data_IF_841229026020
#
_entry.id   IF_841229026020
#
_cell.length_a   1.000
_cell.length_b   1.000
_cell.length_c   1.000
_cell.angle_alpha   90.00
_cell.angle_beta   90.00
_cell.angle_gamma   90.00
#
_symmetry.space_group_name_H-M   'P 1'
#
loop_
_entity.id
_entity.type
_entity.pdbx_description
1 polymer ?
#
# COMPACT_ATOMS: atom_id res chain seq x y z
N UNK A 1 13.40 34.12 -29.55
CA UNK A 1 13.66 34.07 -28.16
C UNK A 1 12.72 33.24 -27.12
N UNK A 2 13.45 32.75 -26.28
CA UNK A 2 12.85 31.39 -25.65
C UNK A 2 11.49 31.65 -24.65
N UNK A 3 10.73 30.36 -25.02
CA UNK A 3 9.49 30.79 -24.22
C UNK A 3 9.39 29.81 -23.09
N UNK A 4 9.45 30.36 -21.91
CA UNK A 4 9.99 29.70 -20.53
C UNK A 4 8.45 28.79 -20.23
N UNK A 5 8.72 27.45 -20.56
CA UNK A 5 7.52 26.31 -19.83
C UNK A 5 8.26 26.26 -17.98
N UNK A 6 7.13 27.25 -17.80
CA UNK A 6 6.85 27.29 -16.26
C UNK A 6 6.18 25.92 -15.44
N UNK A 7 7.64 24.98 -15.05
CA UNK A 7 7.04 23.91 -14.28
C UNK A 7 6.21 24.02 -13.44
N UNK A 8 4.92 23.95 -13.34
CA UNK A 8 3.98 23.91 -11.88
C UNK A 8 4.14 22.63 -11.23
N UNK A 9 4.86 23.08 -9.71
CA UNK A 9 5.34 22.23 -9.18
C UNK A 9 3.84 22.22 -8.68
N UNK A 10 3.19 21.26 -8.01
CA UNK A 10 2.08 21.06 -6.87
C UNK A 10 2.50 20.72 -6.00
N UNK A 11 2.80 21.96 -5.26
CA UNK A 11 2.85 21.81 -3.80
C UNK A 11 1.14 21.20 -2.86
N UNK A 12 1.43 19.89 -2.51
CA UNK A 12 0.44 19.95 -1.82
C UNK A 12 0.38 20.67 -0.58
N UNK A 13 -0.50 22.04 -0.76
CA UNK A 13 -0.48 22.57 0.54
C UNK A 13 -1.51 21.72 1.23
N UNK A 14 -1.09 20.96 2.05
CA UNK A 14 -2.07 20.69 3.43
C UNK A 14 -2.04 22.06 4.01
N UNK A 15 -3.76 22.06 3.25
CA UNK A 15 -4.91 23.26 3.87
C UNK A 15 -5.18 23.41 5.02
N UNK A 16 -4.18 24.41 5.69
CA UNK A 16 -4.55 24.38 7.37
C UNK A 16 -5.93 24.95 8.02
N UNK A 17 -6.95 24.29 7.20
CA UNK A 17 -8.28 24.48 8.04
C UNK A 17 -8.53 23.13 8.84
N UNK A 18 -8.01 22.00 8.42
CA UNK A 18 -8.27 20.82 9.28
C UNK A 18 -7.08 20.13 9.66
N UNK A 19 -5.75 20.42 9.53
CA UNK A 19 -4.33 20.12 10.08
C UNK A 19 -4.12 18.39 9.63
N UNK A 20 -4.91 17.40 9.18
CA UNK A 20 -4.44 15.94 9.09
C UNK A 20 -3.73 15.61 7.68
N UNK A 21 -1.84 15.97 7.90
CA UNK A 21 -1.12 15.27 6.98
C UNK A 21 -1.14 13.92 7.58
N UNK A 22 -1.23 13.21 6.44
CA UNK A 22 -0.54 11.67 6.80
C UNK A 22 0.61 11.58 7.96
N UNK A 23 0.69 10.47 8.44
CA UNK A 23 2.15 10.39 9.53
C UNK A 23 3.27 9.65 8.69
N UNK A 24 3.17 9.43 7.47
CA UNK A 24 4.38 8.44 6.90
C UNK A 24 5.23 9.03 5.67
N UNK A 25 6.35 8.89 5.72
CA UNK A 25 7.62 9.86 4.66
C UNK A 25 6.84 9.13 3.61
N UNK A 26 6.78 10.50 2.59
CA UNK A 26 6.24 9.88 0.89
C UNK A 26 7.44 10.31 0.61
N UNK A 27 7.47 9.42 -0.49
CA UNK A 27 9.07 8.91 -1.67
C UNK A 27 8.42 9.61 -3.06
N UNK A 28 9.05 10.46 -3.30
CA UNK A 28 8.73 11.19 -4.90
C UNK A 28 9.86 10.25 -5.65
N UNK A 29 9.38 9.99 -7.06
CA UNK A 29 10.69 9.95 -7.94
C UNK A 29 10.22 11.10 -8.95
N UNK A 30 12.20 11.57 -9.60
CA UNK A 30 12.18 12.17 -10.66
C UNK A 30 11.79 11.34 -11.96
N UNK A 31 10.71 11.16 -12.57
CA UNK A 31 10.11 10.55 -14.29
C UNK A 31 10.31 12.05 -15.35
N UNK A 32 11.49 11.77 -15.59
CA UNK A 32 11.86 12.73 -17.12
C UNK A 32 11.72 14.37 -16.58
N UNK A 33 12.01 14.78 -15.36
CA UNK A 33 12.41 16.32 -14.76
C UNK A 33 10.58 16.29 -14.10
N UNK A 34 9.55 15.31 -14.08
CA UNK A 34 8.88 15.69 -13.11
C UNK A 34 8.94 14.63 -11.82
N UNK A 35 8.77 14.90 -10.38
CA UNK A 35 8.63 14.14 -9.30
C UNK A 35 7.19 14.17 -9.16
N UNK A 36 7.15 12.65 -9.20
CA UNK A 36 6.00 12.10 -9.00
C UNK A 36 5.45 10.86 -7.53
N UNK A 37 4.43 11.20 -7.09
CA UNK A 37 4.53 10.41 -5.67
C UNK A 37 4.43 8.93 -5.90
N UNK A 38 5.41 8.18 -5.88
CA UNK A 38 5.23 6.79 -5.30
C UNK A 38 5.02 5.45 -4.24
N UNK A 39 5.35 6.39 -3.64
CA UNK A 39 5.14 5.60 -2.15
C UNK A 39 4.78 6.79 -0.85
N UNK A 40 4.43 5.94 0.16
CA UNK A 40 4.05 6.29 1.84
C UNK A 40 4.77 5.50 2.21
N UNK A 41 5.88 5.43 2.92
CA UNK A 41 7.09 4.12 3.60
C UNK A 41 5.88 4.09 4.92
N UNK A 42 5.96 2.81 5.71
CA UNK A 42 5.63 1.92 6.82
C UNK A 42 4.52 2.35 7.55
N UNK A 43 3.45 3.09 6.75
CA UNK A 43 2.28 3.52 7.39
C UNK A 43 2.32 2.59 9.19
N UNK A 44 1.84 3.82 9.90
CA UNK A 44 1.46 3.14 11.26
C UNK A 44 2.85 2.89 11.87
N UNK A 45 3.84 2.67 11.60
CA UNK A 45 4.69 2.49 12.80
C UNK A 45 5.26 2.96 14.06
N UNK A 46 4.70 2.49 15.24
CA UNK A 46 4.70 3.41 16.44
C UNK A 46 5.91 3.24 17.09
N UNK A 47 7.05 2.61 16.39
CA UNK A 47 8.29 2.77 17.35
C UNK A 47 8.83 1.15 16.89
N UNK A 48 9.84 0.82 17.60
CA UNK A 48 10.63 -0.93 17.43
C UNK A 48 9.99 -1.41 17.01
N UNK A 49 8.88 -1.56 17.88
CA UNK A 49 8.05 -3.14 17.76
C UNK A 49 7.38 -3.24 16.76
N UNK A 50 6.78 -2.21 16.34
CA UNK A 50 6.33 -2.03 14.75
C UNK A 50 6.82 -2.18 13.56
N UNK A 51 8.20 -2.23 13.53
CA UNK A 51 9.87 -2.60 12.53
C UNK A 51 8.79 -3.31 11.50
N UNK A 52 8.38 -2.94 10.00
CA UNK A 52 8.15 -3.31 8.97
C UNK A 52 9.18 -2.75 7.86
N UNK A 53 9.38 -4.05 6.73
CA UNK A 53 9.73 -3.84 5.56
C UNK A 53 8.88 -3.44 4.78
N UNK A 54 9.05 -2.38 4.18
CA UNK A 54 7.86 -2.28 3.34
C UNK A 54 8.69 -1.84 1.69
N UNK A 55 7.80 -1.89 0.60
CA UNK A 55 8.19 -2.51 -0.67
C UNK A 55 7.73 -2.17 -1.80
N UNK A 56 7.21 -0.80 -2.51
CA UNK A 56 6.83 -0.14 -3.24
C UNK A 56 6.91 -0.36 -4.68
N UNK A 57 5.97 -0.90 -5.62
CA UNK A 57 6.18 -0.61 -6.99
C UNK A 57 6.67 1.36 -7.38
N UNK A 58 7.95 1.42 -7.76
CA UNK A 58 8.62 2.75 -8.85
C UNK A 58 7.94 2.41 -10.32
N UNK A 59 6.86 3.67 -10.23
CA UNK A 59 6.44 3.41 -11.10
C UNK A 59 7.03 4.21 -12.50
N UNK A 60 8.47 4.71 -12.63
CA UNK A 60 9.54 5.30 -13.09
C UNK A 60 9.73 4.39 -13.53
N UNK A 61 10.95 5.46 -14.86
CA UNK A 61 12.22 5.11 -15.86
C UNK A 61 13.44 6.01 -14.95
N UNK A 62 14.72 5.05 -15.07
CA UNK A 62 15.82 5.52 -14.96
C UNK A 62 16.03 7.06 -16.18
N UNK A 63 16.95 7.70 -15.32
CA UNK A 63 17.25 8.73 -16.33
C UNK A 63 18.51 8.32 -17.58
N UNK A 64 18.62 9.22 -18.72
CA UNK A 64 19.27 8.81 -19.83
C UNK A 64 20.65 8.27 -19.30
N UNK A 65 21.17 8.47 -18.18
CA UNK A 65 22.27 8.01 -17.73
C UNK A 65 22.23 6.63 -16.73
N UNK A 66 20.61 6.06 -16.98
CA UNK A 66 20.88 5.22 -16.31
C UNK A 66 20.20 5.14 -14.58
N UNK A 67 20.15 6.52 -14.24
CA UNK A 67 20.35 6.87 -13.29
C UNK A 67 18.69 6.88 -12.16
N UNK A 68 18.38 6.79 -10.71
CA UNK A 68 17.18 6.79 -10.53
C UNK A 68 17.18 7.87 -8.88
N UNK A 69 16.31 9.09 -9.10
CA UNK A 69 16.36 10.00 -8.23
C UNK A 69 15.50 10.14 -7.42
N UNK A 70 15.39 9.42 -6.38
CA UNK A 70 14.29 9.59 -5.13
C UNK A 70 14.45 10.93 -4.02
N UNK A 71 13.56 11.36 -3.95
CA UNK A 71 13.17 12.44 -2.88
C UNK A 71 12.39 12.16 -1.61
N UNK A 72 12.71 11.67 -0.81
CA UNK A 72 11.81 11.67 0.95
C UNK A 72 11.34 12.68 1.12
N UNK A 73 10.09 12.87 1.57
CA UNK A 73 9.70 14.12 2.39
C UNK A 73 8.95 13.83 3.75
N UNK A 74 9.43 14.59 4.53
CA UNK A 74 8.26 14.37 5.90
C UNK A 74 7.63 15.92 5.96
N UNK A 75 6.39 15.38 5.40
CA UNK A 75 5.14 16.55 4.80
C UNK A 75 4.54 16.99 5.72
N UNK A 76 4.79 15.81 7.15
CA UNK A 76 4.53 15.74 8.70
C UNK A 76 5.10 16.19 9.64
N UNK A 77 5.05 16.10 11.04
CA UNK A 77 6.31 16.79 12.45
C UNK A 77 6.51 14.55 12.38
N UNK A 78 6.92 14.06 11.49
CA UNK A 78 7.00 12.58 12.01
C UNK A 78 7.81 12.42 13.02
N UNK A 79 8.19 11.05 13.53
CA UNK A 79 9.70 10.78 14.48
C UNK A 79 9.69 9.42 13.88
N UNK A 80 9.13 8.38 12.60
CA UNK A 80 9.81 7.42 12.06
C UNK A 80 10.98 7.93 11.58
N UNK A 81 11.80 6.73 11.50
CA UNK A 81 13.11 6.69 10.36
C UNK A 81 13.13 5.38 9.80
N UNK A 82 14.20 5.35 8.56
CA UNK A 82 14.56 4.29 7.97
C UNK A 82 16.08 4.20 8.37
N UNK A 83 15.76 2.78 9.03
CA UNK A 83 17.04 1.91 9.33
C UNK A 83 17.65 1.40 8.41
N UNK A 84 17.03 1.11 6.76
CA UNK A 84 17.55 0.52 6.04
C UNK A 84 16.44 0.85 4.51
N UNK A 85 17.22 1.49 3.31
CA UNK A 85 16.80 2.00 2.14
C UNK A 85 17.22 1.54 0.72
N UNK A 86 16.07 0.23 0.12
CA UNK A 86 16.80 -0.49 -1.26
C UNK A 86 16.09 0.00 -2.04
N UNK A 87 17.05 0.13 -3.38
CA UNK A 87 16.68 -0.35 -4.64
C UNK A 87 16.17 -1.93 -5.04
N UNK A 88 15.40 -2.32 -5.51
CA UNK A 88 14.94 -3.52 -5.61
C UNK A 88 15.04 -3.45 -7.48
N UNK A 89 16.11 -4.04 -8.03
CA UNK A 89 15.92 -4.37 -9.60
C UNK A 89 15.09 -5.89 -9.91
N UNK A 90 14.18 -5.70 -10.39
CA UNK A 90 13.61 -7.13 -10.65
C UNK A 90 13.71 -7.45 -12.22
N UNK A 91 14.00 -8.17 -12.41
CA UNK A 91 14.41 -8.87 -13.86
C UNK A 91 13.07 -9.50 -14.86
N UNK A 92 12.03 -9.07 -15.09
CA UNK A 92 10.97 -9.80 -15.76
C UNK A 92 10.93 -9.98 -17.32
N UNK A 93 9.87 -10.56 -17.82
CA UNK A 93 9.87 -10.69 -19.38
C UNK A 93 8.82 -8.97 -20.11
N UNK A 94 8.96 -9.24 -21.03
CA UNK A 94 8.09 -7.87 -21.65
C UNK A 94 7.06 -7.79 -21.06
N UNK A 95 6.36 -8.79 -21.63
CA UNK A 95 4.66 -9.20 -21.04
C UNK A 95 4.31 -9.34 -19.70
N UNK A 96 5.58 -9.18 -18.83
CA UNK A 96 5.30 -9.18 -17.28
C UNK A 96 5.32 -8.01 -16.98
N UNK A 97 4.40 -7.85 -15.75
CA UNK A 97 4.46 -7.09 -14.30
C UNK A 97 5.31 -7.46 -13.61
N UNK A 98 6.48 -6.79 -13.00
CA UNK A 98 6.46 -6.85 -11.42
C UNK A 98 5.78 -6.08 -10.48
N UNK A 99 5.09 -7.20 -9.29
CA UNK A 99 4.61 -6.19 -8.47
C UNK A 99 4.87 -7.15 -7.17
N UNK A 100 5.49 -6.30 -5.83
CA UNK A 100 5.22 -6.67 -4.34
C UNK A 100 4.40 -7.47 -4.03
N UNK A 101 4.70 -8.42 -3.06
CA UNK A 101 3.68 -9.14 -2.29
C UNK A 101 3.45 -8.52 -0.92
N UNK A 102 2.59 -8.96 -0.13
CA UNK A 102 1.97 -8.77 1.27
C UNK A 102 3.60 -8.62 2.03
N UNK A 103 4.73 -9.36 1.94
CA UNK A 103 5.52 -9.82 2.20
C UNK A 103 6.54 -8.69 1.54
N UNK A 104 6.44 -8.22 0.87
CA UNK A 104 7.31 -7.60 0.26
C UNK A 104 8.67 -8.68 -0.61
N UNK A 105 8.11 -9.43 -1.21
CA UNK A 105 8.44 -10.52 -2.26
C UNK A 105 8.31 -9.87 -3.14
N UNK A 106 9.31 -9.70 -4.29
CA UNK A 106 8.65 -9.57 -5.79
C UNK A 106 7.98 -10.65 -6.68
N UNK A 107 6.40 -10.30 -7.42
CA UNK A 107 5.76 -11.31 -8.38
C UNK A 107 5.99 -10.85 -9.39
N UNK A 108 6.70 -11.48 -10.63
CA UNK A 108 6.57 -11.50 -11.89
C UNK A 108 4.82 -11.64 -11.83
N UNK A 109 4.09 -11.19 -12.70
CA UNK A 109 2.31 -11.22 -13.32
C UNK A 109 2.60 -10.88 -14.38
N UNK A 110 1.42 -12.27 -15.41
CA UNK A 110 0.99 -11.86 -16.53
C UNK A 110 -0.13 -12.44 -16.80
N UNK A 111 -0.62 -12.56 -18.49
CA UNK A 111 -2.47 -12.99 -18.37
C UNK A 111 -3.20 -12.95 -17.52
N UNK A 112 -3.69 -10.79 -17.24
CA UNK A 112 -4.50 -10.48 -16.62
C UNK A 112 -5.68 -10.35 -17.84
N UNK A 113 -7.14 -10.75 -16.14
CA UNK A 113 -8.33 -11.49 -16.61
C UNK A 113 -9.08 -10.42 -15.83
N UNK A 114 -10.24 -9.78 -15.98
CA UNK A 114 -10.97 -9.80 -14.86
C UNK A 114 -11.39 -10.38 -14.53
N UNK A 115 -12.32 -10.16 -13.36
CA UNK A 115 -13.30 -11.00 -12.87
C UNK A 115 -15.03 -11.23 -13.58
N UNK A 116 -15.53 -12.58 -13.80
CA UNK A 116 -16.64 -12.26 -13.77
C UNK A 116 -17.43 -12.13 -13.10
N UNK A 117 -17.45 -12.17 -11.73
CA UNK A 117 -18.24 -10.73 -11.06
C UNK A 117 -17.56 -9.85 -10.05
N UNK A 118 -17.73 -9.24 -9.75
CA UNK A 118 -17.34 -7.88 -8.41
C UNK A 118 -18.45 -7.48 -8.02
N UNK A 119 -18.60 -7.85 -6.79
CA UNK A 119 -19.61 -7.41 -5.60
C UNK A 119 -19.49 -6.94 -4.58
N UNK A 120 -19.69 -5.51 -3.44
CA UNK A 120 -20.21 -5.70 -2.38
C UNK A 120 -20.97 -6.40 -1.39
N UNK A 121 -20.69 -6.03 -0.54
CA UNK A 121 -21.53 -7.15 0.76
C UNK A 121 -23.14 -6.43 0.67
N UNK A 122 -23.78 -5.93 0.06
CA UNK A 122 -24.58 -5.23 -0.49
C UNK A 122 -25.47 -6.63 -1.84
N UNK A 123 -24.37 -6.52 -2.29
CA UNK A 123 -25.02 -7.02 -3.82
C UNK A 123 -24.54 -6.00 -5.03
N UNK A 124 -24.30 -4.77 -4.74
CA UNK A 124 -23.77 -4.01 -5.46
C UNK A 124 -22.74 -4.49 -6.74
N UNK A 125 -23.12 -4.16 -8.30
CA UNK A 125 -22.19 -4.22 -8.84
C UNK A 125 -20.86 -3.60 -8.96
N UNK A 126 -19.52 -4.03 -9.14
CA UNK A 126 -18.71 -3.37 -8.84
C UNK A 126 -17.33 -3.26 -10.02
N UNK A 127 -18.12 -3.70 -10.75
CA UNK A 127 -17.15 -4.70 -11.95
C UNK A 127 -16.52 -3.60 -13.18
N UNK A 128 -17.34 -2.21 -13.45
CA UNK A 128 -16.77 -0.93 -14.17
C UNK A 128 -15.93 -0.08 -13.09
N UNK A 129 -16.36 -0.22 -11.72
CA UNK A 129 -15.58 0.81 -10.91
C UNK A 129 -14.05 0.17 -10.60
N UNK A 130 -13.94 -0.92 -10.82
CA UNK A 130 -12.63 -1.89 -10.41
C UNK A 130 -12.25 -2.32 -11.36
N UNK A 131 -12.59 -2.14 -12.56
CA UNK A 131 -11.64 -2.57 -13.92
C UNK A 131 -10.32 -1.75 -14.16
N UNK A 132 -10.28 -0.52 -14.08
CA UNK A 132 -8.78 0.43 -14.48
C UNK A 132 -8.12 1.05 -13.58
N UNK A 133 -7.08 1.02 -13.62
CA UNK A 133 -6.42 1.80 -12.84
C UNK A 133 -6.70 3.37 -12.86
N UNK A 134 -7.70 4.06 -12.62
CA UNK A 134 -7.88 5.67 -13.19
C UNK A 134 -8.73 6.59 -12.21
N UNK A 135 -8.38 6.27 -11.03
CA UNK A 135 -8.42 6.50 -10.07
C UNK A 135 -9.39 6.80 -8.74
N UNK A 136 -10.67 5.91 -9.79
CA UNK A 136 -12.42 5.88 -9.40
C UNK A 136 -11.98 4.93 -8.31
N UNK A 137 -12.39 5.30 -7.17
CA UNK A 137 -11.93 4.11 -6.36
C UNK A 137 -13.70 4.08 -5.37
N UNK A 138 -13.27 2.20 -5.55
CA UNK A 138 -14.48 2.07 -4.34
C UNK A 138 -14.38 2.75 -2.70
N UNK A 139 -15.45 2.90 -2.60
CA UNK A 139 -15.42 3.52 -0.70
C UNK A 139 -16.60 2.84 -0.05
N UNK A 140 -16.64 2.00 1.13
CA UNK A 140 -17.72 1.73 1.81
C UNK A 140 -19.24 2.53 1.40
N UNK A 141 -20.26 2.01 1.06
CA UNK A 141 -21.25 2.91 1.03
C UNK A 141 -21.78 3.27 2.44
N UNK A 142 -22.97 4.06 2.10
CA UNK A 142 -23.23 5.08 3.56
C UNK A 142 -23.92 4.37 4.17
N UNK A 143 -24.55 3.06 3.92
CA UNK A 143 -25.60 2.49 4.79
C UNK A 143 -25.07 1.58 5.42
N UNK A 144 -23.67 0.76 5.10
CA UNK A 144 -23.11 -0.29 5.15
C UNK A 144 -21.98 0.51 6.46
N UNK A 145 -21.53 1.33 6.29
CA UNK A 145 -20.64 2.56 7.17
C UNK A 145 -21.56 2.92 8.29
N UNK A 146 -22.74 3.13 8.25
CA UNK A 146 -23.74 3.71 9.40
C UNK A 146 -24.17 2.54 9.84
N UNK A 147 -24.02 1.37 9.55
CA UNK A 147 -24.39 -0.14 9.93
C UNK A 147 -23.04 -1.04 11.07
N UNK A 148 -21.88 -0.41 10.69
CA UNK A 148 -20.69 -0.91 11.21
C UNK A 148 -20.55 -0.21 13.16
N UNK A 149 -20.26 -1.25 13.47
CA UNK A 149 -19.96 -1.31 15.48
C UNK A 149 -18.60 -2.73 15.70
N UNK A 150 -18.51 -2.40 16.57
CA UNK A 150 -17.58 -3.17 17.05
C UNK A 150 -17.69 -4.69 17.32
N UNK A 151 -19.01 -5.13 16.92
CA UNK A 151 -18.91 -6.37 16.49
C UNK A 151 -19.41 -6.67 15.02
N UNK A 152 -18.76 -5.95 14.07
CA UNK A 152 -19.59 -5.54 12.90
C UNK A 152 -18.88 -4.38 12.52
N UNK A 153 -17.53 -4.68 12.28
CA UNK A 153 -16.83 -3.62 11.57
C UNK A 153 -16.26 -3.80 9.81
N UNK A 154 -16.92 -5.03 9.87
CA UNK A 154 -16.04 -5.35 8.61
C UNK A 154 -17.28 -4.97 7.00
N UNK A 155 -16.37 -4.67 6.37
CA UNK A 155 -17.49 -4.21 4.86
C UNK A 155 -16.51 -5.71 4.17
N UNK A 156 -16.82 -6.03 2.55
CA UNK A 156 -16.31 -7.01 2.28
C UNK A 156 -16.41 -7.17 0.74
N UNK A 157 -16.02 -7.40 -0.01
CA UNK A 157 -15.81 -7.18 -1.73
C UNK A 157 -15.69 -9.00 -1.81
N UNK A 158 -16.91 -9.31 -2.89
CA UNK A 158 -17.01 -10.83 -3.63
C UNK A 158 -16.28 -10.62 -4.74
N UNK A 159 -15.68 -11.77 -5.34
CA UNK A 159 -14.99 -11.45 -6.50
C UNK A 159 -15.35 -13.22 -7.09
N UNK A 160 -15.59 -13.42 -8.45
CA UNK A 160 -15.12 -14.95 -9.09
C UNK A 160 -14.75 -14.31 -10.13
N UNK A 161 -13.48 -15.49 -10.45
CA UNK A 161 -12.50 -15.59 -11.88
C UNK A 161 -12.86 -16.93 -12.81
N UNK A 162 -12.42 -17.22 -13.29
CA UNK A 162 -12.31 -18.36 -14.24
C UNK A 162 -11.36 -19.32 -13.49
N UNK A 163 -11.37 -20.71 -13.11
CA UNK A 163 -9.75 -21.08 -12.36
C UNK A 163 -9.17 -21.04 -13.95
N UNK A 164 -7.85 -20.92 -13.79
CA UNK A 164 -6.79 -20.93 -14.81
C UNK A 164 -6.88 -22.54 -15.47
N UNK A 165 -6.81 -22.63 -17.00
CA UNK A 165 -6.14 -24.10 -16.81
C UNK A 165 -5.53 -25.24 -17.24
N UNK A 166 -4.15 -24.54 -15.88
CA UNK A 166 -3.40 -24.83 -15.32
C UNK A 166 -2.72 -24.62 -13.93
N UNK A 167 -2.81 -25.63 -12.84
CA UNK A 167 -1.93 -24.66 -11.87
C UNK A 167 -2.61 -24.89 -10.69
N UNK A 168 -2.12 -24.82 -9.47
CA UNK A 168 -2.81 -24.82 -8.26
C UNK A 168 -2.93 -23.35 -8.01
N UNK A 169 -2.47 -22.17 -8.41
CA UNK A 169 -2.38 -20.78 -7.94
C UNK A 169 -2.50 -19.79 -8.86
N UNK A 170 -3.11 -18.84 -8.29
CA UNK A 170 -3.29 -17.70 -9.54
C UNK A 170 -3.10 -16.37 -8.47
N UNK A 171 -2.68 -15.09 -9.50
CA UNK A 171 -2.28 -13.87 -8.35
C UNK A 171 -3.35 -13.19 -8.63
N UNK A 172 -3.74 -12.60 -7.39
CA UNK A 172 -4.94 -11.37 -7.62
C UNK A 172 -4.11 -10.19 -7.33
N UNK A 173 -4.42 -9.27 -8.12
CA UNK A 173 -3.57 -7.91 -8.38
C UNK A 173 -4.60 -7.18 -8.01
N UNK A 174 -4.05 -5.72 -7.44
CA UNK A 174 -4.83 -4.97 -6.22
C UNK A 174 -4.75 -3.44 -6.61
N UNK A 175 -4.81 -2.39 -7.07
CA UNK A 175 -4.38 -1.09 -6.52
C UNK A 175 -5.22 -0.67 -5.58
N UNK A 176 -4.40 -0.10 -4.48
CA UNK A 176 -5.01 0.48 -3.40
C UNK A 176 -4.80 1.36 -2.65
N UNK A 177 -5.38 2.24 -1.49
CA UNK A 177 -4.72 2.79 -1.07
C UNK A 177 -5.85 3.06 0.38
N UNK A 178 -5.33 3.40 1.73
CA UNK A 178 -5.87 3.29 2.95
C UNK A 178 -6.75 5.21 2.76
N UNK A 179 -8.05 4.78 3.19
CA UNK A 179 -8.83 5.80 3.48
C UNK A 179 -8.01 6.84 4.50
N UNK A 180 -8.66 8.39 4.68
CA UNK A 180 -7.66 8.96 5.92
C UNK A 180 -8.39 8.23 7.12
N UNK A 181 -9.38 7.37 7.86
CA UNK A 181 -9.61 6.77 8.82
C UNK A 181 -8.55 6.20 9.51
N UNK A 182 -7.56 5.28 9.28
CA UNK A 182 -6.38 4.79 9.77
C UNK A 182 -5.51 6.31 10.83
N UNK A 183 -5.02 7.40 9.67
CA UNK A 183 -4.55 8.37 10.18
C UNK A 183 -5.36 9.44 11.28
N UNK A 184 -6.85 9.02 10.73
CA UNK A 184 -7.67 10.05 12.24
C UNK A 184 -7.91 9.10 13.34
N UNK A 185 -7.65 7.89 13.87
CA UNK A 185 -8.05 6.67 14.27
C UNK A 185 -6.52 7.22 15.07
N UNK A 186 -5.14 7.33 14.58
CA UNK A 186 -4.14 7.62 15.10
C UNK A 186 -3.79 8.67 15.61
N UNK A 187 -4.47 9.73 15.45
CA UNK A 187 -4.13 11.30 15.77
C UNK A 187 -4.83 11.65 16.29
N UNK A 188 -6.13 11.61 16.09
CA UNK A 188 -7.42 12.12 17.25
C UNK A 188 -7.77 11.53 17.81
N UNK A 189 -7.69 9.73 18.15
CA UNK A 189 -8.02 9.14 19.11
C UNK A 189 -6.30 8.51 19.75
N UNK A 190 -5.36 7.77 19.20
CA UNK A 190 -4.34 7.28 20.10
C UNK A 190 -3.37 8.73 20.41
N UNK A 191 -3.18 9.39 19.80
CA UNK A 191 -2.56 10.29 20.08
C UNK A 191 -3.37 11.57 20.81
N UNK A 192 -4.46 12.34 20.27
CA UNK A 192 -5.21 13.21 20.73
C UNK A 192 -4.33 14.47 21.19
N UNK A 193 -5.43 14.59 22.38
CA UNK A 193 -4.68 16.09 23.47
C UNK A 193 -3.56 15.81 23.74
N UNK A 194 -2.70 14.79 24.15
CA UNK A 194 -1.59 14.24 24.59
C UNK A 194 0.10 15.40 24.43
N UNK A 195 -0.18 15.64 23.42
CA UNK A 195 0.71 16.93 22.82
C UNK A 195 1.96 15.91 23.04
N UNK A 196 3.01 16.86 23.56
CA UNK A 196 4.13 16.26 24.05
C UNK A 196 4.63 15.08 24.65
N UNK A 197 3.41 15.22 25.23
CA UNK A 197 3.48 13.51 26.13
C UNK A 197 2.98 12.28 25.31
N UNK A 198 2.89 12.57 24.67
CA UNK A 198 2.24 11.87 23.23
C UNK A 198 4.04 10.91 22.83
N UNK A 199 5.02 11.87 22.68
CA UNK A 199 6.45 11.27 22.92
C UNK A 199 6.72 10.11 23.41
N UNK A 200 6.90 10.76 25.07
CA UNK A 200 6.90 9.85 26.00
C UNK A 200 6.33 9.12 26.09
N UNK A 201 4.70 8.27 25.69
CA UNK A 201 3.99 7.31 25.84
C UNK A 201 4.90 6.66 24.21
N UNK A 202 4.86 6.94 23.11
CA UNK A 202 5.71 6.03 21.96
C UNK A 202 7.10 5.79 22.72
N UNK A 203 7.76 6.73 23.00
CA UNK A 203 9.12 6.31 23.40
C UNK A 203 9.29 5.59 24.92
N UNK A 204 8.29 5.21 25.65
CA UNK A 204 8.38 4.70 26.89
C UNK A 204 7.60 3.93 27.34
N UNK A 205 6.39 4.30 27.21
CA UNK A 205 4.89 3.34 27.13
C UNK A 205 4.58 2.34 26.47
N UNK A 206 4.81 2.22 24.98
CA UNK A 206 4.60 1.64 24.09
C UNK A 206 5.23 0.28 24.11
N UNK A 207 6.60 0.72 24.91
CA UNK A 207 7.54 -0.75 25.10
C UNK A 207 6.42 -2.03 26.24
N UNK A 208 5.71 -1.35 26.83
CA UNK A 208 4.90 -2.08 27.80
C UNK A 208 3.32 -2.92 26.93
N UNK A 209 3.05 -1.52 26.35
CA UNK A 209 1.52 -2.05 25.84
C UNK A 209 1.41 -2.45 24.41
N UNK A 210 2.91 -2.27 23.48
CA UNK A 210 3.04 -2.19 22.03
C UNK A 210 2.64 -3.21 21.51
N UNK A 211 3.14 -4.02 22.64
CA UNK A 211 2.20 -5.82 21.73
C UNK A 211 1.14 -6.12 21.79
N UNK A 212 0.34 -5.42 23.11
CA UNK A 212 -0.92 -5.58 22.42
C UNK A 212 -1.76 -4.79 21.76
N UNK A 213 -1.33 -3.46 21.36
CA UNK A 213 -1.75 -3.04 20.35
C UNK A 213 -1.13 -3.44 18.67
N UNK A 214 -0.33 -3.80 19.06
CA UNK A 214 0.18 -4.66 17.59
C UNK A 214 -0.61 -5.82 17.51
N UNK A 215 -1.23 -6.53 18.07
CA UNK A 215 -2.29 -7.73 18.15
C UNK A 215 -3.37 -7.21 17.78
N UNK A 216 -3.52 -5.87 18.69
CA UNK A 216 -4.67 -5.43 18.28
C UNK A 216 -5.08 -4.69 16.49
N UNK A 217 -3.96 -4.65 16.22
CA UNK A 217 -3.92 -3.76 14.72
C UNK A 217 -4.25 -5.28 14.29
N UNK A 218 -3.37 -6.37 14.29
CA UNK A 218 -3.28 -7.65 13.30
C UNK A 218 -5.11 -8.06 13.05
N UNK A 219 -5.69 -8.11 14.25
CA UNK A 219 -6.82 -8.58 14.29
C UNK A 219 -7.07 -7.96 13.58
N UNK A 220 -7.59 -6.68 13.43
CA UNK A 220 -8.98 -5.28 12.82
C UNK A 220 -8.88 -4.83 11.78
N UNK A 221 -7.21 -4.58 11.48
CA UNK A 221 -6.99 -3.62 10.59
C UNK A 221 -6.14 -4.49 9.44
N UNK A 222 -6.28 -3.21 8.53
CA UNK A 222 -5.51 -4.43 6.85
C UNK A 222 -6.95 -4.92 6.52
N UNK A 223 -6.43 -6.20 5.49
CA UNK A 223 -7.36 -6.26 4.20
C UNK A 223 -7.07 -7.83 4.47
N UNK A 224 -8.29 -8.79 4.34
CA UNK A 224 -7.92 -10.56 4.88
C UNK A 224 -8.60 -10.72 3.18
N UNK A 225 -7.82 -11.70 2.86
CA UNK A 225 -7.83 -12.45 1.22
C UNK A 225 -8.39 -13.65 1.78
N UNK A 226 -9.68 -13.74 1.26
CA UNK A 226 -10.24 -15.56 1.74
C UNK A 226 -10.39 -15.98 0.80
N UNK A 227 -10.10 -17.44 -0.04
CA UNK A 227 -10.57 -17.92 -0.82
C UNK A 227 -11.78 -19.27 -0.50
N UNK A 228 -12.62 -19.64 -1.25
CA UNK A 228 -13.28 -20.12 -0.86
C UNK A 228 -12.91 -21.94 -1.06
N UNK A 229 -13.23 -22.85 0.08
CA UNK A 229 -12.88 -24.00 -0.69
C UNK A 229 -13.98 -24.99 -0.86
N UNK A 230 -14.96 -24.61 -1.48
CA UNK A 230 -16.29 -25.36 -1.80
C UNK A 230 -17.36 -25.06 -0.64
N UNK A 231 -16.74 -24.98 0.32
CA UNK A 231 -17.66 -25.00 1.81
C UNK A 231 -17.50 -23.81 2.37
N UNK A 232 -16.33 -23.16 2.83
CA UNK A 232 -16.05 -21.86 3.56
C UNK A 232 -15.32 -20.71 2.78
N UNK A 233 -15.14 -19.85 2.92
CA UNK A 233 -14.30 -18.71 2.92
C UNK A 233 -12.88 -19.01 3.92
N UNK A 234 -11.76 -19.59 3.38
CA UNK A 234 -10.41 -19.88 4.05
C UNK A 234 -9.51 -18.64 4.18
N UNK A 235 -9.37 -17.82 4.71
CA UNK A 235 -8.39 -16.69 4.91
C UNK A 235 -6.87 -17.44 4.40
N UNK A 236 -6.23 -16.57 3.52
CA UNK A 236 -4.82 -16.96 2.73
C UNK A 236 -3.68 -16.18 2.70
N UNK A 237 -4.31 -14.71 2.46
CA UNK A 237 -3.29 -13.68 2.99
C UNK A 237 -4.36 -12.43 3.84
N UNK A 238 -3.25 -11.83 4.09
CA UNK A 238 -3.41 -10.39 3.85
C UNK A 238 -2.53 -9.14 3.57
N UNK A 239 -3.11 -7.98 3.41
CA UNK A 239 -2.54 -6.59 2.99
C UNK A 239 -2.77 -5.95 4.22
N UNK A 240 -1.58 -5.34 5.16
CA UNK A 240 -1.22 -4.52 5.65
C UNK A 240 -1.91 -3.07 5.29
N UNK A 241 -2.31 -2.19 6.50
CA UNK A 241 -2.12 -0.91 6.33
C UNK A 241 -0.83 0.00 5.28
N UNK A 242 -1.53 0.90 4.27
CA UNK A 242 -0.71 1.62 4.16
C UNK A 242 -1.08 3.20 3.98
N UNK A 243 -0.38 4.36 3.12
CA UNK A 243 -0.73 5.32 3.48
C UNK A 243 -2.14 5.82 2.66
N UNK A 244 -2.16 7.36 2.59
CA UNK A 244 -3.73 7.53 2.05
C UNK A 244 -3.62 8.29 1.12
N UNK A 245 -2.35 8.72 0.52
CA UNK A 245 -1.77 9.73 -0.54
C UNK A 245 -1.29 8.60 -1.93
N UNK A 246 -0.78 8.02 -1.31
CA UNK A 246 0.30 6.86 -2.76
C UNK A 246 -1.08 5.47 -3.09
N UNK A 247 -0.46 5.48 -4.31
CA UNK A 247 -1.50 4.09 -5.08
C UNK A 247 -0.29 3.20 -4.61
N UNK A 248 -0.75 2.30 -4.07
CA UNK A 248 -0.30 0.61 -3.80
C UNK A 248 -0.82 0.22 -5.26
N UNK A 249 0.29 -0.72 -5.86
CA UNK A 249 -0.14 -1.84 -6.76
C UNK A 249 0.28 -3.55 -5.83
N UNK A 250 -0.10 -3.68 -5.30
CA UNK A 250 0.17 -5.33 -4.88
C UNK A 250 -0.36 -6.54 -5.64
N UNK A 251 0.30 -7.62 -5.59
CA UNK A 251 0.13 -9.15 -6.10
C UNK A 251 -0.08 -10.13 -5.08
N UNK A 252 -1.32 -11.00 -4.61
CA UNK A 252 -0.89 -12.06 -3.73
C UNK A 252 -1.79 -13.15 -4.58
N UNK A 253 -0.34 -13.95 -4.14
CA UNK A 253 -0.49 -15.71 -4.47
C UNK A 253 -1.83 -16.29 -3.84
N UNK A 254 -2.41 -16.81 -4.91
CA UNK A 254 -3.94 -17.40 -3.97
C UNK A 254 -3.94 -18.76 -4.74
N UNK A 255 -4.60 -19.64 -3.57
CA UNK A 255 -4.80 -20.96 -4.29
C UNK A 255 -5.99 -21.31 -4.99
N UNK A 256 -5.81 -22.21 -6.01
CA UNK A 256 -7.09 -22.80 -6.85
C UNK A 256 -7.46 -23.63 -6.07
N UNK A 257 -8.87 -23.51 -5.31
CA UNK A 257 -9.37 -24.87 -4.40
C UNK A 257 -10.55 -25.76 -5.39
N UNK A 258 -10.82 -25.22 -6.13
CA UNK A 258 -11.95 -25.24 -7.31
C UNK A 258 -11.52 -25.79 -8.54
N UNK A 259 -11.94 -26.37 -9.43
CA UNK A 259 -11.44 -26.58 -10.72
C UNK A 259 -12.50 -25.37 -11.88
N UNK A 260 -13.30 -24.88 -11.15
CA UNK A 260 -14.25 -24.26 -11.78
C UNK A 260 -14.40 -23.02 -11.88
N UNK A 261 -14.11 -22.79 -10.95
CA UNK A 261 -13.94 -21.02 -10.32
C UNK A 261 -12.97 -20.30 -9.53
N UNK A 262 -12.04 -19.66 -9.49
CA UNK A 262 -11.53 -18.94 -7.77
C UNK A 262 -12.67 -18.16 -7.44
N UNK A 263 -13.19 -17.91 -6.00
CA UNK A 263 -14.18 -17.34 -5.26
C UNK A 263 -13.30 -17.12 -4.23
N UNK A 264 -12.89 -15.28 -4.20
CA UNK A 264 -12.14 -14.88 -3.38
C UNK A 264 -13.05 -13.22 -2.40
N UNK A 265 -13.09 -13.43 -1.10
CA UNK A 265 -13.90 -12.41 -0.47
C UNK A 265 -12.48 -11.92 0.21
N UNK A 266 -12.68 -10.25 0.28
CA UNK A 266 -11.95 -9.30 0.70
C UNK A 266 -12.66 -8.51 1.82
N UNK A 267 -12.17 -8.86 3.11
CA UNK A 267 -12.90 -8.71 3.89
C UNK A 267 -11.75 -7.63 4.87
N UNK A 268 -12.32 -6.17 4.93
CA UNK A 268 -11.78 -5.07 5.59
C UNK A 268 -12.42 -4.07 6.89
N UNK A 269 -12.08 -3.35 7.39
CA UNK A 269 -12.90 -2.06 8.91
C UNK A 269 -13.53 -1.16 7.56
N UNK A 270 -15.04 -1.09 7.92
CA UNK A 270 -15.44 -0.23 6.96
C UNK A 270 -14.67 1.21 6.74
N UNK A 271 -14.99 1.32 5.65
CA UNK A 271 -14.13 3.02 5.36
C UNK A 271 -12.72 3.12 5.14
N UNK A 272 -11.92 2.10 5.46
CA UNK A 272 -10.46 1.94 5.80
C UNK A 272 -9.95 2.20 4.54
N UNK A 273 -10.57 1.48 3.24
CA UNK A 273 -9.82 1.65 2.03
C UNK A 273 -10.31 2.30 0.86
N UNK A 274 -9.20 2.71 0.08
CA UNK A 274 -9.54 3.37 -1.08
C UNK A 274 -9.34 2.03 -2.79
N UNK A 275 -10.18 1.64 -3.05
CA UNK A 275 -9.83 0.15 -3.81
C UNK A 275 -9.90 0.65 -5.76
N UNK A 276 -9.25 0.50 -6.11
CA UNK A 276 -9.40 1.29 -8.11
C UNK A 276 -9.01 0.19 -8.52
N UNK A 277 -8.71 -0.46 -8.61
CA UNK A 277 -8.65 -1.94 -9.56
C UNK A 277 -8.32 -3.36 -8.39
N UNK A 278 -9.06 -4.18 -9.30
CA UNK A 278 -9.10 -5.96 -9.10
C UNK A 278 -8.75 -6.37 -9.70
N UNK A 279 -8.18 -7.10 -10.48
CA UNK A 279 -7.50 -8.00 -11.50
C UNK A 279 -7.02 -9.46 -11.10
N UNK A 280 -6.83 -10.43 -11.82
CA UNK A 280 -6.63 -11.88 -11.78
C UNK A 280 -5.45 -11.97 -12.54
N UNK A 281 -4.10 -12.63 -12.27
CA UNK A 281 -3.26 -13.07 -12.95
C UNK A 281 -3.34 -14.55 -13.21
N UNK A 282 -3.38 -14.86 -14.64
CA UNK A 282 -3.18 -16.26 -14.42
C UNK A 282 -2.00 -17.13 -14.46
N UNK A 283 -1.21 -16.47 -14.49
CA UNK A 283 0.50 -16.94 -14.43
C UNK A 283 1.11 -15.63 -13.63
N UNK A 284 1.71 -15.95 -12.04
CA UNK A 284 2.45 -15.64 -11.27
C UNK A 284 4.10 -16.28 -11.40
N UNK A 285 5.15 -15.85 -10.98
CA UNK A 285 6.31 -16.35 -10.46
C UNK A 285 6.92 -15.72 -9.82
N UNK A 286 8.17 -16.28 -9.21
CA UNK A 286 9.02 -15.57 -8.36
C UNK A 286 9.89 -15.04 -9.13
N UNK A 287 10.55 -13.73 -9.79
CA UNK A 287 11.50 -13.49 -10.50
C UNK A 287 13.07 -13.34 -9.96
N UNK A 288 14.34 -13.34 -10.45
CA UNK A 288 15.30 -13.17 -9.84
C UNK A 288 15.63 -11.10 -9.49
N UNK A 289 15.81 -11.08 -8.16
CA UNK A 289 15.38 -9.92 -7.50
C UNK A 289 17.10 -9.50 -7.33
N UNK A 290 17.77 -8.08 -7.89
CA UNK A 290 18.75 -7.67 -7.35
C UNK A 290 19.24 -6.36 -6.22
N UNK A 291 19.22 -6.37 -5.35
CA UNK A 291 19.43 -5.66 -4.17
C UNK A 291 20.38 -4.62 -4.79
N UNK A 292 20.20 -3.24 -4.65
CA UNK A 292 21.04 -2.02 -4.99
C UNK A 292 21.29 -1.52 -3.80
N UNK A 293 22.15 -0.80 -3.58
CA UNK A 293 22.28 0.29 -2.40
C UNK A 293 22.38 1.55 -2.68
N UNK A 294 22.21 2.68 -2.20
CA UNK A 294 21.96 4.10 -2.82
C UNK A 294 23.06 4.57 -2.54
N UNK A 295 23.87 4.97 -3.78
CA UNK A 295 25.22 5.79 -3.82
C UNK A 295 25.42 6.89 -3.29
N UNK A 296 24.50 7.87 -3.23
CA UNK A 296 24.40 9.64 -2.70
C UNK A 296 23.10 9.62 -2.29
N UNK A 297 23.63 10.12 -0.86
CA UNK A 297 22.31 10.66 -0.18
C UNK A 297 22.66 12.42 -0.17
N UNK A 298 21.60 13.52 -0.02
CA UNK A 298 21.67 14.35 -0.03
C UNK A 298 20.55 14.85 1.46
N UNK A 299 21.00 16.16 1.90
CA UNK A 299 20.07 16.62 2.96
C UNK A 299 19.32 17.64 2.47
N UNK A 300 17.90 17.78 3.30
CA UNK A 300 17.36 19.23 2.59
C UNK A 300 17.70 20.50 2.17
N UNK A 301 18.83 20.55 2.29
CA UNK A 301 19.74 21.48 1.57
C UNK A 301 20.58 21.21 0.05
N UNK A 302 20.19 19.95 0.11
CA UNK A 302 21.24 19.63 -1.45
C UNK A 302 22.49 19.25 -1.27
N UNK A 303 23.06 18.91 0.19
CA UNK A 303 24.60 18.77 0.36
C UNK A 303 24.96 16.98 0.51
N UNK A 304 25.59 16.71 0.58
CA UNK A 304 26.60 15.24 0.33
C UNK A 304 26.18 14.50 2.30
N UNK A 305 25.39 13.67 2.51
CA UNK A 305 25.07 13.30 3.98
C UNK A 305 25.73 12.29 3.64
N UNK A 306 26.89 11.67 3.38
CA UNK A 306 27.39 10.01 4.09
C UNK A 306 27.52 9.16 5.33
N UNK A 307 26.96 9.75 5.95
CA UNK A 307 26.35 9.58 7.35
C UNK A 307 25.55 9.11 7.28
N UNK A 308 24.37 9.57 7.02
CA UNK A 308 23.21 9.14 6.67
C UNK A 308 22.72 8.00 6.11
N UNK A 309 23.57 8.53 4.83
CA UNK A 309 23.76 6.67 3.57
C UNK A 309 24.36 5.78 4.33
N UNK A 310 25.48 5.85 5.27
CA UNK A 310 26.23 4.84 5.64
C UNK A 310 25.01 4.06 7.11
N UNK A 311 24.03 4.88 7.36
CA UNK A 311 23.11 4.42 8.37
C UNK A 311 22.01 3.69 7.83
N UNK A 312 21.89 3.63 6.35
CA UNK A 312 20.71 3.85 5.81
C UNK A 312 20.86 2.03 4.71
N UNK A 313 22.08 1.72 4.87
CA UNK A 313 22.86 0.66 4.19
C UNK A 313 22.89 -0.46 4.92
#
# INVERSE_FOLDING_TARGET
ALLAAGAVAFVIACSSENGICSNCPTVYADSAGTWALQAEGFSYTLGPTFEVRDVDRLGIRPDRDGRIRLEVRNEALETEYFNRLELLEVRHAADETALPDPNGAALAVRELVPATTIADATGRDLHLLLALPDGAAFRTDARTLAAASPAHLDDAIYLVAPAPASGDTVALVLRLRNSLLATLLYSEVMLGDRGARSLDWIGRELDGGGVALARWREQWMGMRIAVWDGRRYRETARIRDSGPHAWNDVAVLIPVLQRDSVRVRLSFPADNWRIDRLVFAMRARRPVVQTHAFGRLLDAEGRDDSSALAIVR
#
